data_IF_411982422272
#
_entry.id   IF_411982422272
#
_cell.length_a   1.000
_cell.length_b   1.000
_cell.length_c   1.000
_cell.angle_alpha   90.00
_cell.angle_beta   90.00
_cell.angle_gamma   90.00
#
_symmetry.space_group_name_H-M   'P 1'
#
loop_
_entity.id
_entity.type
_entity.pdbx_description
1 polymer ?
#
# COMPACT_ATOMS: atom_id res chain seq x y z
N UNK A 1 -6.60 -15.32 10.14
CA UNK A 1 -5.94 -15.50 11.10
C UNK A 1 -6.99 -15.54 12.05
N UNK A 2 -8.20 -15.06 12.67
CA UNK A 2 -8.39 -15.55 14.00
C UNK A 2 -9.45 -17.35 13.84
N UNK A 3 -9.88 -17.78 12.61
CA UNK A 3 -10.20 -18.97 12.78
C UNK A 3 -8.63 -20.12 12.84
N UNK A 4 -7.58 -19.29 12.01
CA UNK A 4 -6.50 -19.87 12.28
C UNK A 4 -5.60 -20.01 14.18
N UNK A 5 -6.47 -18.92 14.24
CA UNK A 5 -5.71 -18.87 15.69
C UNK A 5 -6.60 -19.88 17.17
N UNK A 6 -8.07 -19.81 16.50
CA UNK A 6 -9.19 -20.65 17.36
C UNK A 6 -8.73 -21.78 16.93
N UNK A 7 -8.44 -22.78 15.36
CA UNK A 7 -7.76 -23.99 15.47
C UNK A 7 -6.62 -24.52 16.13
N UNK A 8 -5.37 -23.91 16.06
CA UNK A 8 -4.20 -24.15 16.65
C UNK A 8 -4.30 -23.62 18.12
N UNK A 9 -5.29 -22.80 18.27
CA UNK A 9 -5.03 -22.48 20.50
C UNK A 9 -3.61 -22.14 20.32
N UNK A 10 -3.20 -21.15 19.19
CA UNK A 10 -1.64 -20.52 19.50
C UNK A 10 -2.35 -19.26 19.37
N UNK A 11 -1.02 -18.20 19.33
CA UNK A 11 -0.87 -16.82 19.63
C UNK A 11 0.17 -16.98 18.17
N UNK A 12 -0.12 -16.00 17.53
CA UNK A 12 1.12 -15.73 16.35
C UNK A 12 1.49 -14.21 16.60
N UNK A 13 3.12 -14.19 16.95
CA UNK A 13 3.97 -13.51 17.08
C UNK A 13 4.32 -12.72 15.85
N UNK A 14 4.50 -13.34 14.70
CA UNK A 14 4.79 -12.72 13.45
C UNK A 14 4.31 -13.48 12.16
N UNK A 15 3.30 -12.33 11.10
CA UNK A 15 2.52 -13.06 10.53
C UNK A 15 3.61 -12.76 9.04
N UNK A 16 3.54 -13.46 8.01
CA UNK A 16 4.52 -13.71 6.18
C UNK A 16 3.33 -13.60 5.69
N UNK A 17 3.27 -12.65 4.64
CA UNK A 17 2.22 -12.71 3.71
C UNK A 17 2.58 -12.25 2.12
N UNK A 18 1.71 -12.50 1.25
CA UNK A 18 2.03 -12.14 0.02
C UNK A 18 1.59 -9.84 -0.32
N UNK A 19 2.19 -9.72 -0.69
CA UNK A 19 1.65 -8.66 -1.31
C UNK A 19 0.22 -7.84 -1.26
N UNK A 20 -0.56 -8.76 -1.99
CA UNK A 20 -1.81 -8.81 -1.55
C UNK A 20 -2.65 -8.53 -0.46
N UNK A 21 -2.15 -8.54 0.70
CA UNK A 21 -2.86 -8.67 1.76
C UNK A 21 -2.00 -7.36 2.65
N UNK A 22 -1.49 -6.42 1.61
CA UNK A 22 -0.67 -5.37 2.68
C UNK A 22 -1.47 -4.23 2.06
N UNK A 23 -2.36 -3.90 2.89
CA UNK A 23 -3.51 -2.79 3.00
C UNK A 23 -3.39 -2.28 4.48
N UNK A 24 -3.95 -0.79 4.32
CA UNK A 24 -3.87 -0.26 5.62
C UNK A 24 -4.79 -0.84 6.69
N UNK A 25 -6.14 -1.56 6.66
CA UNK A 25 -6.75 -2.42 7.62
C UNK A 25 -6.35 -3.37 8.23
N UNK A 26 -5.44 -4.18 7.10
CA UNK A 26 -4.50 -5.17 7.64
C UNK A 26 -3.53 -4.70 8.39
N UNK A 27 -3.17 -3.80 7.83
CA UNK A 27 -1.82 -3.44 9.07
C UNK A 27 -2.03 -2.65 10.38
N UNK A 28 -3.42 -2.37 10.54
CA UNK A 28 -3.97 -1.88 11.87
C UNK A 28 -4.75 -2.78 12.34
N UNK A 29 -5.26 -3.76 11.86
CA UNK A 29 -5.86 -5.27 12.44
C UNK A 29 -4.53 -6.10 13.24
N UNK A 30 -3.39 -6.20 12.13
CA UNK A 30 -2.20 -6.55 12.60
C UNK A 30 -1.45 -5.80 14.37
N UNK A 31 -1.69 -4.30 14.25
CA UNK A 31 -0.99 -3.76 15.15
C UNK A 31 -1.88 -3.29 16.08
N UNK A 32 -3.46 -3.62 15.88
CA UNK A 32 -4.19 -3.94 17.20
C UNK A 32 -4.29 -5.06 18.02
N UNK A 33 -3.58 -6.06 17.42
CA UNK A 33 -3.50 -7.79 17.53
C UNK A 33 -1.97 -7.73 18.56
N UNK A 34 -0.91 -6.38 18.32
CA UNK A 34 0.43 -6.92 18.87
C UNK A 34 0.74 -7.65 17.89
N UNK A 35 0.83 -7.89 16.63
CA UNK A 35 1.26 -9.02 15.55
C UNK A 35 2.30 -8.65 14.74
N UNK A 36 3.40 -8.42 14.59
CA UNK A 36 4.28 -7.85 13.63
C UNK A 36 3.86 -8.79 12.20
N UNK A 37 3.48 -7.83 10.98
CA UNK A 37 2.86 -8.20 9.79
C UNK A 37 4.49 -7.91 8.81
N UNK A 38 5.24 -8.91 8.48
CA UNK A 38 6.30 -9.12 7.13
C UNK A 38 5.68 -9.24 5.98
N UNK A 39 5.27 -8.29 5.47
CA UNK A 39 4.20 -7.91 4.64
C UNK A 39 4.17 -6.86 3.69
N UNK A 40 4.63 -7.18 2.28
CA UNK A 40 5.11 -5.42 1.38
C UNK A 40 3.50 -5.59 1.21
N UNK A 41 3.37 -3.93 0.98
CA UNK A 41 2.55 -3.33 0.29
C UNK A 41 3.02 -3.41 -1.24
N UNK A 42 1.53 -3.03 -2.17
CA UNK A 42 1.63 -3.55 -3.83
C UNK A 42 2.41 -2.88 -4.16
N UNK A 43 3.17 -1.75 -3.70
CA UNK A 43 3.79 -0.71 -4.93
C UNK A 43 5.21 -0.87 -4.03
N UNK A 44 5.40 -1.60 -3.36
CA UNK A 44 7.29 -1.41 -2.33
C UNK A 44 7.84 -1.65 -3.65
N UNK A 45 7.73 -2.49 -4.23
CA UNK A 45 8.87 -2.92 -5.17
C UNK A 45 9.09 -2.07 -5.98
N UNK A 46 7.92 -1.39 -6.80
CA UNK A 46 7.66 -0.27 -7.62
C UNK A 46 8.33 0.63 -7.09
N UNK A 47 7.98 1.22 -5.98
CA UNK A 47 8.73 2.72 -5.41
C UNK A 47 9.94 2.98 -5.42
N UNK A 48 10.86 1.47 -5.39
CA UNK A 48 12.06 1.57 -5.94
C UNK A 48 12.91 1.43 -6.80
N UNK A 49 12.14 1.80 -7.60
CA UNK A 49 12.34 1.42 -9.17
C UNK A 49 12.73 3.15 -9.82
N UNK A 50 13.90 2.82 -10.66
CA UNK A 50 13.95 4.64 -11.32
C UNK A 50 12.97 4.70 -12.11
N UNK A 51 12.24 3.84 -12.58
CA UNK A 51 10.97 4.65 -13.76
C UNK A 51 10.01 5.14 -12.87
N UNK A 52 10.35 4.63 -11.34
CA UNK A 52 9.14 5.32 -10.51
C UNK A 52 9.16 6.43 -10.16
N UNK A 53 10.41 6.71 -9.61
CA UNK A 53 10.83 8.13 -9.35
C UNK A 53 11.08 9.44 -10.31
N UNK A 54 11.03 8.92 -11.46
CA UNK A 54 11.07 9.58 -12.49
C UNK A 54 9.61 10.13 -13.32
N UNK A 55 8.42 9.77 -13.11
CA UNK A 55 7.20 9.91 -12.86
C UNK A 55 7.19 11.28 -12.32
N UNK A 56 7.11 12.49 -13.48
CA UNK A 56 6.67 13.96 -12.72
C UNK A 56 5.09 14.04 -12.24
N UNK A 57 4.45 13.02 -12.42
CA UNK A 57 2.91 13.65 -12.07
C UNK A 57 2.50 12.43 -11.44
N UNK A 58 3.27 11.79 -11.00
CA UNK A 58 3.50 11.21 -9.21
C UNK A 58 3.31 11.69 -8.08
N UNK A 59 2.12 12.30 -7.09
CA UNK A 59 2.02 12.38 -6.23
C UNK A 59 3.30 12.56 -4.85
N UNK A 60 3.78 11.05 -5.15
CA UNK A 60 4.21 10.65 -4.36
C UNK A 60 6.29 11.24 -4.43
N UNK A 61 6.13 11.44 -5.70
CA UNK A 61 7.40 12.17 -5.88
C UNK A 61 7.23 14.00 -5.86
N UNK A 62 6.32 14.18 -5.38
CA UNK A 62 5.91 15.90 -5.09
C UNK A 62 6.38 16.26 -3.88
N UNK A 63 7.23 16.99 -3.43
CA UNK A 63 7.73 18.14 -2.46
C UNK A 63 6.00 18.13 -1.37
N UNK A 64 6.49 18.01 -0.27
CA UNK A 64 4.99 17.94 0.44
C UNK A 64 5.79 19.35 1.52
N UNK A 65 5.11 19.73 2.18
CA UNK A 65 4.96 21.07 3.05
C UNK A 65 4.00 20.88 4.49
N UNK A 66 4.51 20.11 5.52
CA UNK A 66 3.53 19.76 6.50
C UNK A 66 2.83 20.86 7.29
N UNK A 67 3.51 21.85 7.53
CA UNK A 67 3.35 23.45 7.83
C UNK A 67 2.19 24.02 7.41
N UNK A 68 2.66 24.03 5.72
CA UNK A 68 1.47 24.69 4.80
C UNK A 68 0.20 23.54 4.85
N UNK A 69 0.41 22.63 4.86
CA UNK A 69 -0.09 21.15 4.38
C UNK A 69 -0.30 21.80 3.02
N UNK A 70 0.40 21.39 2.44
CA UNK A 70 0.16 21.94 0.43
C UNK A 70 1.83 20.91 -0.41
N UNK A 71 1.22 21.03 -1.30
CA UNK A 71 2.25 20.18 -1.99
C UNK A 71 2.79 21.23 -2.83
N UNK A 72 4.34 20.86 -3.71
CA UNK A 72 4.59 21.47 -5.06
C UNK A 72 4.26 20.89 -5.76
N UNK A 73 3.57 21.76 -6.79
CA UNK A 73 3.42 20.77 -8.15
C UNK A 73 4.59 20.99 -8.79
N UNK A 74 5.55 19.88 -10.33
CA UNK A 74 6.77 20.05 -10.93
C UNK A 74 7.01 21.51 -11.35
N UNK A 75 5.98 22.08 -11.85
CA UNK A 75 5.87 23.62 -12.05
C UNK A 75 6.26 24.77 -11.42
N UNK A 76 6.26 24.37 -10.09
CA UNK A 76 6.64 25.31 -9.15
C UNK A 76 4.90 25.87 -8.21
N UNK A 77 3.45 25.57 -9.04
CA UNK A 77 2.56 25.80 -8.45
C UNK A 77 2.31 24.90 -7.10
N UNK A 78 1.58 25.75 -6.39
CA UNK A 78 1.21 24.79 -4.68
C UNK A 78 -0.09 24.20 -5.13
N UNK A 79 -0.21 23.35 -4.05
CA UNK A 79 -1.17 22.41 -4.51
C UNK A 79 -1.90 21.96 -2.92
N UNK A 80 -2.93 23.07 -2.81
CA UNK A 80 -3.23 23.36 -1.00
C UNK A 80 -4.04 22.57 -1.04
N UNK A 81 -4.10 22.12 0.72
CA UNK A 81 -5.58 21.33 1.08
C UNK A 81 -6.99 22.35 0.31
N UNK A 82 -7.63 21.29 0.31
CA UNK A 82 -9.27 21.68 0.45
C UNK A 82 -10.02 21.01 1.64
N UNK A 83 -10.17 20.01 1.48
CA UNK A 83 -10.61 19.18 2.15
C UNK A 83 -10.80 17.63 2.66
N UNK A 84 -11.26 17.65 3.92
CA UNK A 84 -10.70 16.19 4.26
C UNK A 84 -12.17 15.18 3.81
N UNK A 85 -12.00 13.84 3.68
CA UNK A 85 -13.34 12.97 3.04
C UNK A 85 -12.99 11.66 3.74
N UNK A 86 -13.86 11.11 4.48
CA UNK A 86 -13.62 9.50 4.52
C UNK A 86 -14.28 8.70 3.99
N UNK A 87 -13.87 7.80 2.81
CA UNK A 87 -14.18 6.56 2.52
C UNK A 87 -14.44 5.22 3.58
N UNK A 88 -15.56 4.56 3.19
CA UNK A 88 -15.76 2.59 3.13
C UNK A 88 -15.26 1.81 2.75
N UNK A 89 -14.61 1.37 2.57
CA UNK A 89 -14.27 -0.40 1.53
C UNK A 89 -15.59 -0.96 2.06
N UNK A 90 -15.60 -2.29 1.41
CA UNK A 90 -16.19 -3.25 1.51
C UNK A 90 -16.91 -4.01 2.61
N UNK A 91 -15.73 -4.04 3.64
CA UNK A 91 -15.93 -4.27 4.58
C UNK A 91 -16.14 -3.90 5.96
N UNK A 92 -16.63 -2.50 5.73
CA UNK A 92 -17.10 -1.44 6.68
C UNK A 92 -15.55 -0.91 7.42
N UNK A 93 -14.41 -0.95 7.12
CA UNK A 93 -13.03 -0.51 7.37
C UNK A 93 -13.65 1.32 6.89
N UNK A 94 -13.10 2.41 7.60
CA UNK A 94 -13.07 3.62 7.23
C UNK A 94 -11.38 3.85 6.77
N UNK A 95 -11.41 4.83 5.89
CA UNK A 95 -9.90 5.48 5.42
C UNK A 95 -10.50 6.96 5.22
N UNK A 96 -9.42 7.44 5.92
CA UNK A 96 -9.29 8.99 5.76
C UNK A 96 -8.65 9.53 4.71
N UNK A 97 -9.27 10.47 3.93
CA UNK A 97 -7.85 11.37 2.92
C UNK A 97 -8.42 13.18 3.16
N UNK A 98 -6.90 13.31 3.05
CA UNK A 98 -6.72 15.16 2.43
C UNK A 98 -6.52 14.85 1.11
N UNK A 99 -7.96 15.83 0.60
CA UNK A 99 -7.92 16.42 -0.35
C UNK A 99 -7.01 17.48 -1.06
N UNK A 100 -6.23 17.53 -1.98
CA UNK A 100 -5.46 18.77 -2.21
C UNK A 100 -5.86 19.20 -3.60
N UNK A 101 -6.10 20.34 -3.92
CA UNK A 101 -6.38 20.73 -5.22
C UNK A 101 -5.41 21.84 -5.95
N UNK A 102 -5.23 21.54 -7.28
CA UNK A 102 -4.07 22.43 -7.83
C UNK A 102 -5.34 23.88 -8.04
N UNK A 103 -5.11 25.15 -7.97
CA UNK A 103 -6.09 25.72 -7.93
C UNK A 103 -6.13 26.72 -9.66
N UNK A 104 -4.64 26.78 -9.72
CA UNK A 104 -3.77 27.17 -11.04
C UNK A 104 -3.54 26.36 -12.17
N UNK A 105 -4.54 25.98 -12.52
CA UNK A 105 -4.30 24.87 -13.90
C UNK A 105 -4.59 25.38 -15.38
N UNK A 106 -5.41 27.06 -15.43
CA UNK A 106 -5.34 27.60 -16.68
C UNK A 106 -3.95 28.11 -16.94
N UNK A 107 -3.18 27.64 -18.01
CA UNK A 107 -2.37 28.38 -18.74
C UNK A 107 -0.84 27.32 -18.12
N UNK A 108 -1.14 26.34 -17.40
CA UNK A 108 -0.07 25.49 -17.15
C UNK A 108 0.13 24.36 -18.36
N UNK A 109 1.68 24.68 -18.22
CA UNK A 109 2.43 24.07 -19.78
C UNK A 109 2.31 22.60 -19.67
N UNK A 110 1.92 21.94 -18.42
CA UNK A 110 1.43 20.56 -17.82
C UNK A 110 0.28 19.94 -18.30
N UNK A 111 -0.68 20.91 -18.39
CA UNK A 111 -2.04 20.77 -18.24
C UNK A 111 -2.42 19.84 -18.80
N UNK A 112 -2.11 19.25 -20.05
CA UNK A 112 -2.59 18.33 -20.73
C UNK A 112 -2.42 16.92 -20.40
N UNK A 113 -1.20 17.17 -20.26
CA UNK A 113 -0.16 15.91 -19.96
C UNK A 113 -0.41 15.50 -18.30
N UNK A 114 -0.90 16.25 -17.40
CA UNK A 114 -1.42 15.96 -15.65
C UNK A 114 -2.94 15.81 -15.26
N UNK A 115 -3.52 16.10 -16.10
CA UNK A 115 -5.34 15.96 -15.91
C UNK A 115 -6.15 16.64 -16.67
N UNK A 116 -6.64 15.54 -17.04
CA UNK A 116 -8.26 16.19 -18.01
C UNK A 116 -9.56 16.42 -17.37
N UNK A 117 -9.48 16.67 -15.84
CA UNK A 117 -10.17 17.45 -14.69
C UNK A 117 -10.53 18.38 -15.53
N UNK A 118 -11.48 19.36 -15.49
CA UNK A 118 -12.01 20.72 -16.00
C UNK A 118 -11.52 21.23 -14.79
N UNK A 119 -11.45 20.99 -13.30
CA UNK A 119 -11.44 21.45 -11.66
C UNK A 119 -9.87 21.19 -11.00
N UNK A 120 -8.90 21.25 -12.31
CA UNK A 120 -7.54 20.88 -11.88
C UNK A 120 -7.36 19.63 -11.72
N UNK A 121 -6.24 19.39 -11.08
CA UNK A 121 -5.28 18.26 -11.15
C UNK A 121 -6.20 18.14 -8.97
N UNK A 122 -6.43 16.72 -8.88
CA UNK A 122 -6.71 16.50 -7.51
C UNK A 122 -5.60 15.86 -6.79
N UNK A 123 -5.46 15.69 -5.52
CA UNK A 123 -4.41 14.49 -5.12
C UNK A 123 -5.37 14.20 -3.67
N UNK A 124 -4.63 12.96 -3.21
CA UNK A 124 -5.67 12.23 -2.04
C UNK A 124 -4.17 11.40 -1.10
N UNK A 125 -4.07 12.65 -0.44
CA UNK A 125 -2.97 11.33 1.08
C UNK A 125 -3.97 11.17 1.93
N UNK A 126 -3.83 9.74 2.47
CA UNK A 126 -4.34 9.55 3.67
C UNK A 126 -2.53 8.98 4.31
N UNK A 127 -2.52 9.74 5.87
CA UNK A 127 -1.44 10.17 6.53
C UNK A 127 -1.46 8.66 7.65
N UNK A 128 -2.21 8.02 7.74
CA UNK A 128 -2.12 6.75 8.02
C UNK A 128 -2.04 5.59 7.64
N UNK A 129 -2.09 5.66 5.96
CA UNK A 129 -1.22 4.60 5.16
C UNK A 129 -0.06 5.10 5.14
N UNK A 130 0.90 6.66 5.01
CA UNK A 130 2.12 6.71 4.73
C UNK A 130 2.80 6.19 6.37
N UNK A 131 2.33 6.44 7.27
CA UNK A 131 2.74 5.71 8.09
C UNK A 131 3.09 4.51 8.51
N UNK A 132 1.84 3.77 8.20
CA UNK A 132 2.15 2.31 8.10
C UNK A 132 2.95 2.31 6.46
N UNK A 133 3.01 2.81 5.67
CA UNK A 133 4.23 2.10 4.50
C UNK A 133 5.50 2.66 5.29
N UNK A 134 6.03 3.64 6.21
CA UNK A 134 6.96 3.45 6.71
C UNK A 134 7.61 2.41 7.46
N UNK A 135 6.80 2.25 8.57
CA UNK A 135 6.80 1.18 9.59
C UNK A 135 7.36 0.15 8.96
N UNK A 136 6.61 -0.33 7.73
CA UNK A 136 6.93 -1.55 6.69
C UNK A 136 7.65 -1.28 6.13
N UNK A 137 8.92 -0.33 5.62
CA UNK A 137 9.66 -0.22 5.08
C UNK A 137 11.24 -0.39 6.03
N UNK A 138 10.26 0.65 7.00
CA UNK A 138 11.87 0.39 8.51
C UNK A 138 11.77 -1.13 9.20
N UNK A 139 10.81 -2.06 9.02
CA UNK A 139 10.67 -3.40 9.59
C UNK A 139 11.38 -4.43 8.25
N UNK A 140 11.06 -4.33 6.75
CA UNK A 140 11.19 -4.97 6.00
C UNK A 140 13.21 -4.59 5.95
N UNK A 141 13.49 -3.67 6.14
CA UNK A 141 14.99 -3.37 5.75
C UNK A 141 15.65 -3.79 7.00
N UNK A 142 15.10 -4.65 7.43
CA UNK A 142 16.19 -5.61 9.12
C UNK A 142 16.70 -7.09 8.79
N UNK A 143 17.31 -7.33 8.86
CA UNK A 143 18.17 -8.44 8.38
C UNK A 143 17.00 -9.79 8.71
N UNK A 144 16.88 -9.75 9.65
CA UNK A 144 15.46 -10.86 10.91
C UNK A 144 14.44 -10.69 9.38
N UNK A 145 13.69 -9.63 9.13
CA UNK A 145 12.65 -9.88 7.86
C UNK A 145 13.27 -9.92 6.43
N UNK A 146 14.50 -9.48 6.12
CA UNK A 146 14.80 -10.07 4.73
C UNK A 146 14.76 -11.88 4.94
N UNK A 147 15.25 -12.25 5.78
CA UNK A 147 15.53 -14.07 6.27
C UNK A 147 13.80 -14.25 5.96
N UNK A 148 12.99 -13.72 6.57
CA UNK A 148 12.05 -14.55 6.79
C UNK A 148 11.37 -14.13 5.55
N UNK A 149 11.44 -13.53 4.52
CA UNK A 149 10.48 -12.78 3.63
C UNK A 149 11.30 -14.16 2.43
N UNK A 150 12.57 -14.09 2.60
CA UNK A 150 13.21 -15.18 1.79
C UNK A 150 12.90 -16.71 2.24
N UNK A 151 12.38 -17.17 3.05
CA UNK A 151 12.31 -18.83 3.80
C UNK A 151 10.46 -18.40 3.12
N UNK A 152 9.97 -17.42 2.85
CA UNK A 152 8.37 -17.37 2.43
C UNK A 152 8.41 -18.15 0.98
N UNK A 153 9.18 -17.28 0.17
CA UNK A 153 9.41 -17.51 -0.99
C UNK A 153 9.64 -19.29 -1.06
N UNK A 154 10.91 -20.24 -0.06
CA UNK A 154 11.19 -21.37 -0.48
C UNK A 154 10.48 -22.42 -0.08
N UNK A 155 9.66 -21.95 1.03
CA UNK A 155 8.37 -22.77 1.76
C UNK A 155 7.55 -22.98 1.10
N UNK A 156 6.55 -21.92 0.48
CA UNK A 156 5.36 -21.36 0.68
C UNK A 156 5.01 -21.84 -1.16
N UNK A 157 6.00 -21.43 -1.82
CA UNK A 157 6.19 -21.51 -3.43
C UNK A 157 6.71 -22.81 -4.31
N UNK A 158 7.87 -23.41 -2.98
CA UNK A 158 7.83 -24.71 -3.57
C UNK A 158 6.44 -25.84 -3.72
N UNK A 159 5.96 -26.04 -2.43
CA UNK A 159 4.98 -26.67 -2.36
C UNK A 159 4.06 -25.94 -3.25
N UNK A 160 3.49 -25.23 -3.39
CA UNK A 160 2.39 -24.57 -4.70
C UNK A 160 3.33 -25.24 -5.54
N UNK A 161 3.90 -24.92 -6.36
CA UNK A 161 5.05 -25.39 -7.55
C UNK A 161 4.72 -26.90 -7.46
N UNK A 162 5.19 -27.82 -6.72
CA UNK A 162 5.16 -29.13 -6.62
C UNK A 162 3.58 -29.40 -6.82
N UNK A 163 2.85 -28.90 -6.17
CA UNK A 163 1.58 -29.23 -6.27
C UNK A 163 0.89 -28.95 -8.01
N UNK A 164 1.20 -27.89 -7.93
CA UNK A 164 0.42 -27.36 -9.48
C UNK A 164 1.32 -28.24 -10.96
N UNK A 165 2.70 -28.46 -10.26
CA UNK A 165 3.60 -28.84 -11.48
C UNK A 165 3.37 -30.57 -11.65
N UNK A 166 3.78 -30.94 -10.31
CA UNK A 166 4.38 -32.05 -10.38
C UNK A 166 3.19 -33.14 -10.33
N UNK A 167 2.58 -32.80 -9.78
CA UNK A 167 1.06 -33.54 -9.24
C UNK A 167 -0.27 -33.20 -10.34
N UNK A 168 0.11 -32.20 -11.26
CA UNK A 168 -0.83 -31.35 -12.21
C UNK A 168 -2.30 -31.27 -11.63
N UNK A 169 -2.43 -30.93 -9.89
CA UNK A 169 -3.02 -30.35 -9.77
C UNK A 169 -3.39 -28.88 -9.72
N UNK A 170 -4.26 -28.57 -10.88
CA UNK A 170 -4.33 -27.10 -11.61
C UNK A 170 -5.43 -26.27 -10.73
N UNK A 171 -6.49 -26.76 -10.44
CA UNK A 171 -7.52 -26.30 -9.26
C UNK A 171 -8.37 -26.89 -8.64
N UNK A 172 -8.93 -26.67 -7.30
CA UNK A 172 -10.02 -27.38 -6.84
C UNK A 172 -11.20 -27.48 -7.25
N UNK A 173 -11.42 -28.34 -7.47
CA UNK A 173 -12.60 -29.29 -7.86
C UNK A 173 -14.31 -28.92 -7.19
N UNK A 174 -13.94 -28.85 -5.69
CA UNK A 174 -14.60 -29.13 -4.68
C UNK A 174 -15.46 -28.22 -4.26
N UNK A 175 -16.47 -27.56 -4.02
CA UNK A 175 -16.90 -26.24 -3.34
C UNK A 175 -17.44 -27.07 -2.11
N UNK A 176 -16.99 -26.46 -1.25
CA UNK A 176 -17.08 -26.54 0.23
C UNK A 176 -18.49 -26.32 0.85
N UNK A 177 -19.15 -27.08 1.37
CA UNK A 177 -20.51 -26.85 2.01
C UNK A 177 -20.47 -26.01 2.97
#
# INVERSE_FOLDING_TARGET
LENVHNRLECKFKTVIADAGYGSEENYDYLEEKEITGAIKYSTYEKETKRSFKKKVFNADNWKYDSEQKEYTYPCGNPVPYKRTVTKKNHSGYEQTYDVYQCENCEGCPFRESCTKSEYGRMIQRNENWISQKTKVKELLATDEYKALMKKRSTECETVFGQTKGNLKFRRFHLRGK
#
